data_IF_179768926037
#
_entry.id   IF_179768926037
#
_cell.length_a   1.000
_cell.length_b   1.000
_cell.length_c   1.000
_cell.angle_alpha   90.00
_cell.angle_beta   90.00
_cell.angle_gamma   90.00
#
_symmetry.space_group_name_H-M   'P 1'
#
loop_
_entity.id
_entity.type
_entity.pdbx_description
1 polymer ?
#
# COMPACT_ATOMS: atom_id res chain seq x y z
N UNK A 1 -7.87 -11.80 1.45
CA UNK A 1 -8.06 -10.54 1.20
C UNK A 1 -6.63 -10.17 0.28
N UNK A 2 -6.82 -9.70 -0.83
CA UNK A 2 -5.78 -8.65 -1.12
C UNK A 2 -6.25 -7.22 -1.39
N UNK A 3 -5.35 -5.86 -1.01
CA UNK A 3 -5.64 -4.94 -1.11
C UNK A 3 -5.52 -4.18 -2.33
N UNK A 4 -6.00 -3.52 -3.29
CA UNK A 4 -5.88 -3.08 -4.13
C UNK A 4 -4.93 -2.08 -4.72
N UNK A 5 -3.78 -2.08 -3.39
CA UNK A 5 -2.30 -1.07 -3.59
C UNK A 5 -1.62 -1.77 -2.62
N UNK A 6 -0.15 -1.77 -2.72
CA UNK A 6 1.11 -1.79 -1.93
C UNK A 6 0.43 -1.64 -0.43
N UNK A 7 0.92 -1.67 0.70
CA UNK A 7 0.42 -0.82 1.86
C UNK A 7 2.26 -0.58 1.93
N UNK A 8 2.18 0.78 2.51
CA UNK A 8 3.66 1.53 3.30
C UNK A 8 3.14 2.35 4.76
N UNK A 9 1.47 2.29 4.99
CA UNK A 9 1.60 2.93 6.51
C UNK A 9 0.83 1.93 6.95
N UNK A 10 1.02 1.83 8.65
CA UNK A 10 0.75 1.34 9.76
C UNK A 10 -0.74 0.64 9.55
N UNK A 11 -1.32 -0.42 10.00
CA UNK A 11 -2.34 -0.51 10.37
C UNK A 11 -2.96 -0.36 11.79
N UNK A 12 -4.46 -0.04 12.10
CA UNK A 12 -5.05 0.72 13.03
C UNK A 12 -6.17 -0.31 13.67
N UNK A 13 -6.11 -0.53 14.93
CA UNK A 13 -7.49 -0.77 15.45
C UNK A 13 -8.31 -0.13 16.26
N UNK A 14 -9.55 -0.56 16.20
CA UNK A 14 -10.50 0.68 17.23
C UNK A 14 -11.98 -0.23 16.93
N UNK A 15 -12.44 0.07 18.08
CA UNK A 15 -14.05 -0.02 18.31
C UNK A 15 -15.11 0.94 18.02
N UNK A 16 -16.19 0.12 17.09
CA UNK A 16 -17.41 1.31 16.95
C UNK A 16 -18.75 0.19 17.35
N UNK A 17 -19.22 0.55 18.26
CA UNK A 17 -20.66 0.14 18.09
C UNK A 17 -20.55 -1.51 19.01
N UNK A 18 -19.40 -1.63 19.69
CA UNK A 18 -19.27 -2.83 20.52
C UNK A 18 -18.57 -3.74 19.45
N UNK A 19 -18.40 -3.82 18.08
CA UNK A 19 -17.33 -4.35 17.09
C UNK A 19 -16.27 -3.62 17.14
N UNK A 20 -15.15 -4.78 17.52
CA UNK A 20 -13.75 -4.52 16.53
C UNK A 20 -13.77 -4.14 15.36
N UNK A 21 -12.72 -3.28 14.89
CA UNK A 21 -12.12 -2.89 13.13
C UNK A 21 -10.83 -3.29 13.20
N UNK A 22 -10.50 -3.47 12.30
CA UNK A 22 -8.92 -3.21 12.32
C UNK A 22 -9.01 -2.25 10.70
N UNK A 23 -7.83 -1.30 10.27
CA UNK A 23 -8.26 -0.65 9.13
C UNK A 23 -6.36 -0.14 8.32
N UNK A 24 -6.45 -0.28 7.32
CA UNK A 24 -5.41 -0.29 6.94
C UNK A 24 -5.57 0.97 5.11
N UNK A 25 -4.41 1.34 4.95
CA UNK A 25 -4.36 2.09 3.95
C UNK A 25 -3.13 1.28 3.00
N UNK A 26 -4.03 1.43 1.86
CA UNK A 26 -3.12 0.44 0.74
C UNK A 26 -3.05 1.98 -0.38
N UNK A 27 -1.73 1.82 -0.97
CA UNK A 27 -1.32 3.01 -1.64
C UNK A 27 0.12 2.91 -1.56
N UNK A 28 0.49 2.37 -2.84
CA UNK A 28 1.87 1.73 -2.59
C UNK A 28 2.76 3.48 -3.12
N UNK A 29 3.70 3.41 -2.61
CA UNK A 29 4.38 4.96 -2.77
C UNK A 29 6.07 5.32 -1.67
N UNK A 30 6.19 6.11 -1.76
CA UNK A 30 7.39 6.74 -0.79
C UNK A 30 8.36 6.14 -1.43
N UNK A 31 9.75 6.41 -0.54
CA UNK A 31 11.16 5.91 -1.67
C UNK A 31 11.10 4.51 -1.84
N UNK A 32 10.43 3.17 -1.67
CA UNK A 32 10.09 2.01 -1.88
C UNK A 32 9.31 1.98 -3.25
N UNK A 33 8.45 3.12 -3.49
CA UNK A 33 7.13 3.06 -4.22
C UNK A 33 7.79 4.29 -5.25
N UNK A 34 9.17 4.50 -5.32
CA UNK A 34 9.24 5.89 -5.95
C UNK A 34 9.30 6.03 -7.63
N UNK A 35 9.18 4.66 -7.82
CA UNK A 35 9.36 4.30 -9.70
C UNK A 35 8.09 4.60 -10.12
N UNK A 36 7.26 4.19 -9.25
CA UNK A 36 5.59 3.67 -9.64
C UNK A 36 4.79 5.31 -9.58
N UNK A 37 5.15 5.57 -8.47
CA UNK A 37 4.56 7.54 -7.82
C UNK A 37 5.33 8.50 -8.49
N UNK A 38 6.13 8.24 -9.01
CA UNK A 38 6.67 9.56 -9.58
C UNK A 38 7.18 9.26 -11.34
N UNK A 39 6.48 7.75 -11.98
CA UNK A 39 7.02 7.81 -13.13
C UNK A 39 8.09 7.61 -14.04
N UNK A 40 9.29 7.00 -12.88
CA UNK A 40 10.34 7.29 -13.08
C UNK A 40 10.77 5.73 -13.54
N UNK A 41 11.73 5.57 -14.57
CA UNK A 41 11.90 4.46 -15.14
C UNK A 41 13.48 3.87 -15.42
N UNK A 42 14.56 5.13 -15.43
CA UNK A 42 16.23 4.33 -15.48
C UNK A 42 16.38 3.94 -14.06
N UNK A 43 17.03 2.93 -14.01
CA UNK A 43 17.60 2.36 -13.23
C UNK A 43 18.40 3.12 -11.38
N UNK A 44 18.92 4.29 -12.14
CA UNK A 44 19.07 4.50 -11.16
C UNK A 44 18.92 6.16 -10.85
N UNK A 45 17.97 6.29 -11.49
CA UNK A 45 16.49 7.16 -10.79
C UNK A 45 16.23 6.57 -9.47
N UNK A 46 15.67 8.42 -8.50
CA UNK A 46 15.74 7.99 -7.11
C UNK A 46 16.71 7.53 -6.36
N UNK A 47 17.69 8.45 -6.67
CA UNK A 47 18.97 7.60 -5.83
C UNK A 47 19.48 6.04 -6.15
N UNK A 48 18.64 5.59 -7.38
CA UNK A 48 19.19 3.82 -7.76
C UNK A 48 18.20 2.62 -7.20
N UNK A 49 16.60 3.25 -6.25
CA UNK A 49 15.96 2.84 -6.07
C UNK A 49 14.51 2.56 -6.89
N UNK A 50 14.95 3.08 -7.76
CA UNK A 50 13.91 2.63 -9.05
C UNK A 50 14.68 0.95 -9.67
N UNK A 51 15.98 1.14 -9.68
CA UNK A 51 16.76 -0.10 -9.88
C UNK A 51 16.53 -1.45 -8.81
N UNK A 52 16.36 -0.62 -8.13
CA UNK A 52 16.08 -1.93 -6.86
C UNK A 52 15.02 -2.50 -6.34
N UNK A 53 13.71 -1.51 -7.08
CA UNK A 53 12.07 -2.10 -6.91
C UNK A 53 11.70 -2.45 -8.10
N UNK A 54 12.60 -2.35 -9.17
CA UNK A 54 12.23 -2.68 -10.62
C UNK A 54 10.66 -3.56 -10.97
N UNK A 55 10.88 -5.10 -9.81
CA UNK A 55 9.58 -5.93 -10.00
C UNK A 55 8.68 -5.69 -9.50
N UNK A 56 8.77 -4.38 -8.58
CA UNK A 56 7.18 -3.95 -7.71
C UNK A 56 5.98 -3.73 -8.73
N UNK A 57 6.25 -3.19 -9.76
CA UNK A 57 4.75 -2.51 -10.68
C UNK A 57 4.56 -4.44 -11.17
N UNK A 58 5.16 -5.53 -10.86
CA UNK A 58 4.26 -6.64 -11.34
C UNK A 58 3.42 -6.91 -10.12
N UNK A 59 3.04 -6.69 -9.27
CA UNK A 59 2.16 -7.01 -7.71
C UNK A 59 1.78 -6.32 -7.81
N UNK A 60 1.82 -4.74 -8.43
CA UNK A 60 1.21 -3.90 -7.68
C UNK A 60 0.72 -2.15 -8.70
N UNK A 61 0.16 -1.24 -8.35
CA UNK A 61 -0.20 -0.12 -9.01
C UNK A 61 -0.79 0.74 -8.12
N UNK A 62 -0.50 2.29 -8.73
CA UNK A 62 -0.90 3.48 -7.56
C UNK A 62 -2.21 3.39 -7.17
N UNK A 63 -2.54 3.51 -6.08
CA UNK A 63 -4.09 3.64 -5.22
C UNK A 63 -4.20 4.50 -4.14
N UNK A 64 -5.34 4.48 -3.35
CA UNK A 64 -5.49 4.86 -2.38
C UNK A 64 -6.51 4.60 -1.87
N UNK A 65 -6.72 3.94 -0.88
CA UNK A 65 -7.91 3.33 -0.33
C UNK A 65 -7.97 2.84 0.92
N UNK A 66 -8.83 3.34 1.61
CA UNK A 66 -8.63 2.49 3.07
C UNK A 66 -9.62 1.28 3.23
N UNK A 67 -8.94 -0.02 3.25
CA UNK A 67 -9.64 -1.52 3.80
C UNK A 67 -10.44 -1.38 5.03
N UNK A 68 -11.41 -1.52 5.49
CA UNK A 68 -11.56 -1.73 6.95
C UNK A 68 -11.86 -3.77 6.95
N UNK A 69 -11.55 -4.01 8.12
CA UNK A 69 -11.75 -5.59 8.59
C UNK A 69 -12.64 -5.32 8.96
N UNK A 70 -13.51 -6.31 9.73
CA UNK A 70 -14.26 -7.16 10.95
C UNK A 70 -14.46 -8.32 10.67
N UNK A 71 -14.95 -9.32 11.83
CA UNK A 71 -15.83 -10.41 11.27
C UNK A 71 -17.22 -10.04 11.05
N UNK A 72 -17.48 -11.39 10.73
CA UNK A 72 -19.44 -11.35 10.60
C UNK A 72 -19.79 -10.87 11.83
N UNK A 73 -21.38 -10.81 11.41
CA UNK A 73 -21.97 -10.89 12.90
C UNK A 73 -22.66 -12.00 12.99
N UNK A 74 -22.78 -12.43 14.09
CA UNK A 74 -23.83 -13.52 13.88
C UNK A 74 -25.14 -13.23 13.80
#
# INVERSE_FOLDING_TARGET
FKTPSGIIGYPMAYEHDGKEYVAVLSGVGGWAGIGLAAGLTKPTDGLGTVGGYAALSNYTALGGTLTVFGLPND
#
